data_IF_990788906837
#
_entry.id   IF_990788906837
#
_cell.length_a   1.000
_cell.length_b   1.000
_cell.length_c   1.000
_cell.angle_alpha   90.00
_cell.angle_beta   90.00
_cell.angle_gamma   90.00
#
_symmetry.space_group_name_H-M   'P 1'
#
loop_
_entity.id
_entity.type
_entity.pdbx_description
1 polymer ?
#
# COMPACT_ATOMS: atom_id res chain seq x y z
N UNK A 1 21.99 79.34 -9.69
CA UNK A 1 20.64 78.03 -9.52
C UNK A 1 21.13 76.90 -9.53
N UNK A 2 21.99 75.91 -9.15
CA UNK A 2 21.71 74.35 -9.26
C UNK A 2 21.16 73.96 -8.86
N UNK A 3 20.23 73.34 -9.68
CA UNK A 3 18.77 72.42 -9.07
C UNK A 3 19.09 70.74 -9.59
N UNK A 4 19.98 70.53 -8.45
CA UNK A 4 20.08 68.79 -7.93
C UNK A 4 18.89 68.36 -8.53
N UNK A 5 18.93 67.48 -9.12
CA UNK A 5 17.79 66.77 -9.70
C UNK A 5 17.70 65.44 -9.29
N UNK A 6 17.43 65.31 -8.26
CA UNK A 6 17.27 64.06 -7.17
C UNK A 6 16.60 62.77 -7.90
N UNK A 7 17.38 62.27 -8.55
CA UNK A 7 17.04 61.36 -9.24
C UNK A 7 14.95 60.77 -8.86
N UNK A 8 14.40 60.23 -9.57
CA UNK A 8 13.63 59.52 -8.92
C UNK A 8 13.56 58.27 -8.55
N UNK A 9 14.50 57.83 -7.36
CA UNK A 9 14.63 56.64 -6.70
C UNK A 9 13.69 56.33 -6.50
N UNK A 10 12.48 56.69 -5.59
CA UNK A 10 11.56 56.06 -4.89
C UNK A 10 10.23 55.87 -5.99
N UNK A 11 9.63 56.66 -6.86
CA UNK A 11 8.77 55.99 -7.94
C UNK A 11 9.44 54.58 -8.44
N UNK A 12 10.48 54.89 -8.88
CA UNK A 12 11.41 53.49 -9.55
C UNK A 12 11.68 52.23 -8.94
N UNK A 13 12.06 52.36 -7.32
CA UNK A 13 11.79 51.15 -6.34
C UNK A 13 10.19 50.63 -6.33
N UNK A 14 9.32 51.39 -5.99
CA UNK A 14 7.76 51.18 -5.83
C UNK A 14 6.95 50.49 -6.90
N UNK A 15 7.68 51.00 -8.32
CA UNK A 15 7.55 50.57 -9.70
C UNK A 15 8.14 48.78 -9.41
N UNK A 16 9.14 48.62 -9.15
CA UNK A 16 9.81 47.24 -9.12
C UNK A 16 9.39 46.66 -8.59
N UNK A 17 9.08 47.19 -7.32
CA UNK A 17 8.69 46.11 -5.95
C UNK A 17 6.98 45.39 -6.55
N UNK A 18 6.43 46.63 -6.88
CA UNK A 18 4.69 45.99 -7.59
C UNK A 18 4.87 45.24 -8.20
N UNK A 19 6.08 45.54 -9.63
CA UNK A 19 5.87 44.31 -10.88
C UNK A 19 6.87 42.94 -9.86
N UNK A 20 7.63 42.91 -8.81
CA UNK A 20 7.55 41.77 -8.26
C UNK A 20 6.73 41.00 -7.53
N UNK A 21 5.99 41.91 -6.69
CA UNK A 21 4.48 41.50 -6.19
C UNK A 21 3.49 41.05 -6.96
N UNK A 22 3.10 41.41 -8.22
CA UNK A 22 2.47 40.93 -9.16
C UNK A 22 3.02 39.87 -9.85
N UNK A 23 4.71 39.83 -10.18
CA UNK A 23 5.14 38.32 -10.30
C UNK A 23 5.26 37.28 -9.54
N UNK A 24 5.09 37.64 -8.11
CA UNK A 24 4.98 36.45 -7.26
C UNK A 24 3.85 36.07 -7.24
N UNK A 25 2.77 37.13 -7.11
CA UNK A 25 1.51 36.15 -7.21
C UNK A 25 0.68 35.55 -8.39
N UNK A 26 1.68 36.06 -9.67
CA UNK A 26 1.28 35.45 -10.97
C UNK A 26 1.73 34.19 -11.49
N UNK A 27 2.60 34.37 -10.59
CA UNK A 27 3.76 32.92 -11.14
C UNK A 27 3.08 31.70 -10.14
N UNK A 28 2.40 30.70 -10.81
CA UNK A 28 1.80 29.65 -10.27
C UNK A 28 3.03 28.80 -9.13
N UNK A 29 2.70 29.02 -8.18
CA UNK A 29 3.35 27.93 -7.33
C UNK A 29 3.08 26.85 -7.33
N UNK A 30 3.68 25.75 -8.13
CA UNK A 30 3.16 24.16 -7.75
C UNK A 30 3.79 23.85 -6.49
N UNK A 31 2.09 23.71 -5.99
CA UNK A 31 3.06 23.19 -4.59
C UNK A 31 4.03 22.40 -4.36
N UNK A 32 4.72 22.40 -3.48
CA UNK A 32 5.62 20.58 -3.65
C UNK A 32 5.00 20.07 -3.36
N UNK A 33 4.36 19.00 -3.74
CA UNK A 33 3.29 17.90 -3.60
C UNK A 33 4.19 17.02 -3.16
N UNK A 34 4.43 16.87 -1.43
CA UNK A 34 4.74 15.66 -0.83
C UNK A 34 4.28 14.15 -1.49
N UNK A 35 5.42 13.62 -1.72
CA UNK A 35 5.41 11.81 -2.63
C UNK A 35 3.78 11.53 -2.00
N UNK A 36 3.04 11.13 -2.59
CA UNK A 36 1.79 10.73 -2.04
C UNK A 36 2.16 9.09 -1.09
N UNK A 37 1.57 9.34 -0.42
CA UNK A 37 1.74 8.23 0.75
C UNK A 37 1.37 7.18 0.05
N UNK A 38 1.83 6.07 0.55
CA UNK A 38 1.66 4.27 -0.04
C UNK A 38 0.00 4.32 0.64
N UNK A 39 -0.10 3.25 -0.31
CA UNK A 39 -1.52 1.57 -0.31
C UNK A 39 -1.04 0.67 -0.24
N UNK A 40 -1.35 -0.25 0.44
CA UNK A 40 -1.18 -1.59 0.69
C UNK A 40 -2.71 -2.99 0.37
N UNK A 41 -2.26 -3.52 0.05
CA UNK A 41 -2.93 -5.10 -0.08
C UNK A 41 -1.92 -6.58 -0.19
N UNK A 42 -2.91 -7.25 1.18
CA UNK A 42 -1.90 -8.76 1.36
C UNK A 42 -2.80 -9.66 0.36
N UNK A 43 -2.06 -10.55 -0.24
CA UNK A 43 -2.70 -11.75 -0.62
C UNK A 43 -1.68 -12.80 -0.06
N UNK A 44 -2.76 -13.84 0.90
CA UNK A 44 -2.33 -15.17 0.62
C UNK A 44 -2.67 -16.54 -0.19
N UNK A 45 -1.08 -16.79 -1.26
CA UNK A 45 -1.27 -18.21 -1.99
C UNK A 45 -1.42 -19.17 -1.46
N UNK A 46 -2.20 -20.03 -1.02
CA UNK A 46 -2.76 -21.33 -0.30
C UNK A 46 -2.32 -21.82 -1.42
N UNK A 47 -1.05 -22.53 -1.90
CA UNK A 47 -0.83 -23.39 -2.49
C UNK A 47 -1.25 -24.70 -2.27
N UNK A 48 -1.21 -25.69 -2.84
CA UNK A 48 -0.58 -27.35 -2.50
C UNK A 48 -0.21 -27.60 -1.39
N UNK A 49 1.31 -27.00 -1.72
CA UNK A 49 2.26 -27.63 -1.40
C UNK A 49 2.59 -26.33 0.32
N UNK A 50 2.72 -25.12 -0.42
CA UNK A 50 3.18 -24.46 0.33
C UNK A 50 1.98 -23.34 0.74
N UNK A 51 1.80 -22.53 1.64
CA UNK A 51 1.18 -21.13 1.69
C UNK A 51 2.25 -19.86 1.75
N UNK A 52 2.22 -18.72 0.85
CA UNK A 52 3.04 -17.19 0.58
C UNK A 52 2.30 -16.75 0.63
N UNK A 53 2.68 -15.54 1.88
CA UNK A 53 1.81 -13.93 1.97
C UNK A 53 3.03 -12.90 1.19
N UNK A 54 2.12 -12.23 0.20
CA UNK A 54 2.55 -11.42 -0.46
C UNK A 54 1.95 -9.98 0.36
N UNK A 55 2.35 -9.29 0.18
CA UNK A 55 2.20 -7.28 0.69
C UNK A 55 3.13 -6.54 -0.59
N UNK A 56 1.52 -6.13 -1.36
CA UNK A 56 1.87 -5.33 -2.15
C UNK A 56 1.58 -3.69 -1.89
N UNK A 57 2.38 -3.04 -2.91
CA UNK A 57 2.01 -1.46 -2.01
C UNK A 57 2.27 -0.75 -3.73
N UNK A 58 1.51 0.61 -3.50
CA UNK A 58 0.96 1.18 -4.79
C UNK A 58 0.61 2.67 -3.86
N UNK A 59 1.46 4.05 -4.79
CA UNK A 59 1.26 5.37 -4.88
C UNK A 59 -0.41 5.51 -4.29
N UNK A 60 -1.22 6.25 -3.36
CA UNK A 60 -2.05 6.57 -2.69
C UNK A 60 -2.94 7.45 -4.39
N UNK A 61 -2.19 8.49 -4.98
CA UNK A 61 -2.42 8.98 -6.47
C UNK A 61 -2.44 7.87 -7.46
N UNK A 62 -3.53 7.82 -8.17
CA UNK A 62 -3.77 7.02 -9.44
C UNK A 62 -3.06 7.15 -10.23
N UNK A 63 -1.51 7.19 -10.74
CA UNK A 63 -0.95 7.85 -11.98
C UNK A 63 -2.30 7.04 -12.83
N UNK A 64 -2.51 8.33 -13.73
CA UNK A 64 -3.89 8.57 -14.51
C UNK A 64 -4.91 7.33 -14.51
N UNK A 65 -5.39 7.36 -13.28
CA UNK A 65 -6.82 6.62 -12.81
C UNK A 65 -5.81 5.03 -12.63
N UNK A 66 -4.68 4.54 -13.05
CA UNK A 66 -4.23 3.03 -12.64
C UNK A 66 -3.08 3.51 -11.60
N UNK A 67 -3.15 2.38 -10.51
CA UNK A 67 -2.06 2.37 -9.60
C UNK A 67 -1.04 1.51 -10.34
N UNK A 68 -0.24 1.93 -9.94
CA UNK A 68 1.43 0.80 -10.88
C UNK A 68 1.53 0.08 -8.83
N UNK A 69 1.22 -1.11 -9.12
CA UNK A 69 0.99 -2.16 -7.82
C UNK A 69 2.94 -2.54 -8.14
N UNK A 70 3.56 -2.54 -6.44
CA UNK A 70 5.30 -3.09 -6.82
C UNK A 70 4.92 -4.28 -5.79
N UNK A 71 5.25 -5.29 -5.47
CA UNK A 71 5.90 -6.26 -4.41
C UNK A 71 6.37 -5.41 -3.46
N UNK A 72 5.90 -5.41 -2.01
CA UNK A 72 6.55 -4.69 -0.79
C UNK A 72 7.73 -5.72 -0.07
N UNK A 73 6.85 -6.56 0.14
CA UNK A 73 7.89 -8.25 1.12
C UNK A 73 6.71 -9.51 0.68
N UNK A 74 7.21 -9.99 0.96
CA UNK A 74 7.17 -11.87 1.25
C UNK A 74 7.31 -12.66 1.90
N UNK A 75 6.32 -13.70 2.72
CA UNK A 75 6.46 -14.42 3.94
C UNK A 75 6.21 -15.98 3.55
N UNK A 76 6.93 -16.59 3.52
CA UNK A 76 7.06 -17.46 3.02
C UNK A 76 6.26 -18.77 4.08
N UNK A 77 4.43 -19.36 4.67
CA UNK A 77 4.63 -19.83 5.84
C UNK A 77 5.28 -21.18 5.53
N UNK A 78 5.70 -21.61 7.44
CA UNK A 78 6.65 -23.07 7.46
C UNK A 78 5.14 -23.92 7.31
N UNK A 79 5.81 -24.98 6.77
CA UNK A 79 4.71 -26.21 6.55
C UNK A 79 4.10 -26.42 5.48
N UNK A 80 3.27 -27.41 5.11
CA UNK A 80 2.69 -27.36 3.97
C UNK A 80 1.74 -26.43 3.81
N UNK A 81 0.70 -26.70 2.78
CA UNK A 81 -0.35 -25.94 1.82
C UNK A 81 -1.33 -26.17 2.98
N UNK A 82 -2.78 -25.17 3.18
CA UNK A 82 -3.41 -25.39 4.16
C UNK A 82 -4.24 -26.70 3.92
N UNK A 83 -4.53 -27.30 2.92
CA UNK A 83 -4.80 -28.40 3.01
C UNK A 83 -4.21 -29.54 3.54
N UNK A 84 -3.26 -29.34 3.77
CA UNK A 84 -2.06 -30.36 4.66
C UNK A 84 -2.65 -30.90 6.33
N UNK A 85 -3.35 -29.85 6.56
CA UNK A 85 -4.19 -29.68 8.05
C UNK A 85 -5.12 -30.65 8.22
N UNK A 86 -5.62 -31.27 7.13
CA UNK A 86 -6.87 -32.12 7.59
C UNK A 86 -6.67 -33.09 8.53
N UNK A 87 -8.16 -33.32 9.58
CA UNK A 87 -7.72 -33.80 10.56
C UNK A 87 -7.28 -33.11 12.16
N UNK A 88 -6.68 -31.27 11.67
CA UNK A 88 -5.95 -31.50 12.64
C UNK A 88 -6.37 -29.13 13.34
N UNK A 89 -7.29 -29.85 14.20
CA UNK A 89 -8.37 -28.28 14.67
C UNK A 89 -7.49 -27.19 14.35
N UNK A 90 -7.72 -26.38 13.95
CA UNK A 90 -7.20 -24.87 14.20
C UNK A 90 -6.01 -24.48 13.39
N UNK A 91 -5.21 -25.81 13.31
CA UNK A 91 -3.78 -25.62 12.63
C UNK A 91 -3.51 -25.05 11.77
N UNK A 92 -4.87 -24.90 10.71
CA UNK A 92 -4.10 -24.38 9.37
C UNK A 92 -4.58 -22.73 9.26
N UNK A 93 -4.98 -22.35 10.22
CA UNK A 93 -5.01 -20.82 10.89
C UNK A 93 -4.38 -20.63 11.34
N UNK A 94 -3.31 -21.36 12.93
CA UNK A 94 -2.41 -21.45 13.50
C UNK A 94 -0.58 -21.12 12.44
N UNK A 95 -0.98 -21.85 11.43
CA UNK A 95 0.08 -21.63 10.23
C UNK A 95 0.73 -20.52 9.49
N UNK A 96 -0.61 -19.40 9.70
CA UNK A 96 -0.35 -18.42 8.86
C UNK A 96 0.26 -17.54 10.11
N UNK A 97 -0.44 -17.21 11.20
CA UNK A 97 0.12 -16.17 12.50
C UNK A 97 1.47 -15.35 12.38
N UNK A 98 2.59 -16.40 11.69
CA UNK A 98 4.05 -15.86 12.00
C UNK A 98 4.22 -14.99 10.95
N UNK A 99 3.18 -15.03 9.31
CA UNK A 99 3.72 -14.16 8.23
C UNK A 99 2.47 -13.35 8.44
N UNK A 100 1.35 -13.23 9.07
CA UNK A 100 0.70 -12.44 9.52
C UNK A 100 0.88 -11.49 10.35
N UNK A 101 1.73 -11.32 11.17
CA UNK A 101 2.46 -10.92 12.61
C UNK A 101 3.38 -9.69 11.66
N UNK A 102 4.45 -11.03 10.59
CA UNK A 102 5.18 -9.63 9.62
C UNK A 102 4.34 -8.87 9.01
N UNK A 103 3.46 -8.98 8.59
CA UNK A 103 2.71 -8.12 7.76
C UNK A 103 2.31 -6.97 8.33
N UNK A 104 1.61 -6.90 9.83
CA UNK A 104 1.41 -6.30 11.20
C UNK A 104 2.79 -5.58 11.72
N UNK A 105 3.66 -6.05 11.33
CA UNK A 105 5.10 -5.28 11.65
C UNK A 105 5.37 -4.08 9.81
N UNK A 106 5.44 -4.70 9.15
CA UNK A 106 6.01 -4.46 7.74
C UNK A 106 4.78 -2.99 7.26
N UNK A 107 3.86 -3.05 7.51
CA UNK A 107 2.74 -2.23 7.40
C UNK A 107 3.05 -0.99 8.16
N UNK A 108 2.11 0.18 8.14
CA UNK A 108 2.69 1.32 8.64
C UNK A 108 0.60 1.13 9.51
N UNK A 109 1.07 1.24 10.91
CA UNK A 109 0.02 1.22 11.43
C UNK A 109 -1.18 1.47 11.35
N UNK A 110 -1.45 2.97 10.78
CA UNK A 110 -2.45 3.90 10.45
C UNK A 110 -3.03 3.22 8.79
N UNK A 111 -2.27 2.32 8.43
CA UNK A 111 -2.82 2.03 6.84
C UNK A 111 -3.52 0.23 7.64
N UNK A 112 -2.94 -0.24 8.38
CA UNK A 112 -3.85 -1.29 8.97
C UNK A 112 -5.48 -1.57 8.32
N UNK A 113 -6.23 -0.64 9.31
CA UNK A 113 -7.82 -0.80 8.55
C UNK A 113 -8.22 -0.69 7.06
N UNK A 114 -7.00 0.47 6.00
CA UNK A 114 -7.38 0.07 4.92
C UNK A 114 -6.75 -0.47 4.15
N UNK A 115 -6.13 -1.83 4.59
CA UNK A 115 -5.14 -2.75 3.67
C UNK A 115 -6.28 -3.75 3.58
N UNK A 116 -6.46 -4.20 2.93
CA UNK A 116 -7.33 -5.40 2.63
C UNK A 116 -6.60 -6.74 2.44
N UNK A 117 -7.21 -7.79 3.05
CA UNK A 117 -6.21 -9.01 3.24
C UNK A 117 -6.87 -9.89 2.26
N UNK A 118 -6.46 -10.76 1.26
CA UNK A 118 -7.11 -12.40 0.88
C UNK A 118 -6.31 -13.18 0.89
N UNK A 119 -7.43 -14.61 0.58
CA UNK A 119 -6.58 -15.62 0.82
C UNK A 119 -7.12 -16.01 -0.16
N UNK A 120 -6.33 -16.68 -1.22
CA UNK A 120 -6.99 -17.33 -2.43
C UNK A 120 -6.00 -19.07 -2.32
N UNK A 121 -7.27 -20.17 -2.36
CA UNK A 121 -6.65 -21.35 -2.43
C UNK A 121 -6.49 -22.29 -3.84
N UNK A 122 -5.67 -22.70 -3.80
CA UNK A 122 -5.26 -23.61 -5.42
C UNK A 122 -6.15 -24.99 -5.55
N UNK A 123 -5.51 -25.33 -6.35
CA UNK A 123 -5.59 -26.91 -6.45
C UNK A 123 -5.56 -27.75 -5.53
N UNK A 124 -4.53 -27.59 -4.57
CA UNK A 124 -4.79 -28.76 -3.14
C UNK A 124 -6.31 -28.53 -2.86
N UNK A 125 -6.73 -26.96 -2.07
CA UNK A 125 -8.00 -27.18 -1.43
C UNK A 125 -8.98 -27.77 -2.78
N UNK A 126 -9.05 -27.42 -4.39
CA UNK A 126 -10.08 -28.05 -5.31
C UNK A 126 -10.31 -29.56 -4.96
N UNK A 127 -8.95 -30.44 -4.84
CA UNK A 127 -9.01 -31.94 -4.23
C UNK A 127 -9.61 -31.71 -3.40
N UNK A 128 -9.61 -31.30 -2.44
CA UNK A 128 -9.87 -31.51 -0.97
C UNK A 128 -11.54 -31.36 -1.27
N UNK A 129 -11.96 -30.21 -1.49
CA UNK A 129 -13.45 -30.15 -1.62
C UNK A 129 -14.04 -30.96 -2.48
N UNK A 130 -13.60 -32.08 -3.59
CA UNK A 130 -14.36 -32.80 -3.90
C UNK A 130 -14.20 -34.38 -3.56
N UNK A 131 -13.26 -34.50 -2.64
CA UNK A 131 -12.81 -35.41 -2.05
C UNK A 131 -13.60 -35.90 -0.72
N UNK A 132 -13.81 -34.42 0.22
CA UNK A 132 -14.42 -33.95 1.54
C UNK A 132 -14.65 -32.56 1.73
N UNK A 133 -15.71 -32.40 1.06
CA UNK A 133 -16.25 -31.08 1.70
C UNK A 133 -16.36 -30.61 2.64
N UNK A 134 -16.89 -31.28 3.51
CA UNK A 134 -16.78 -30.45 4.73
C UNK A 134 -15.80 -30.36 5.78
N UNK A 135 -14.71 -31.52 5.54
CA UNK A 135 -13.22 -30.60 5.64
C UNK A 135 -12.24 -29.73 5.05
N UNK A 136 -12.80 -29.55 4.00
CA UNK A 136 -12.63 -28.58 3.02
C UNK A 136 -13.13 -26.95 3.68
N UNK A 137 -14.53 -27.47 3.73
CA UNK A 137 -15.01 -26.14 4.25
C UNK A 137 -14.53 -25.30 5.87
N UNK A 138 -14.34 -26.75 6.84
CA UNK A 138 -13.68 -26.82 8.23
C UNK A 138 -12.09 -25.68 7.87
N UNK A 139 -11.69 -26.12 7.01
CA UNK A 139 -10.18 -25.77 6.93
C UNK A 139 -10.34 -24.11 6.54
N UNK A 140 -11.38 -24.21 5.40
CA UNK A 140 -11.41 -22.45 5.26
C UNK A 140 -12.37 -21.73 6.05
N UNK A 141 -13.01 -21.92 6.88
CA UNK A 141 -13.40 -21.04 8.46
C UNK A 141 -12.47 -21.18 9.44
N UNK A 142 -10.74 -21.78 9.12
CA UNK A 142 -10.11 -21.80 10.28
C UNK A 142 -9.05 -20.58 9.55
N UNK A 143 -9.28 -20.34 8.32
CA UNK A 143 -8.11 -19.49 7.87
C UNK A 143 -9.24 -18.17 7.43
N UNK A 144 -10.06 -17.95 7.22
CA UNK A 144 -11.25 -17.09 7.44
C UNK A 144 -11.44 -16.30 8.03
#
# INVERSE_FOLDING_TARGET
>A
MAQCSSLPVVPFALLIFGLVAILLLTVPTEDVREAPGFTYGIVLDAGSSHTDLYIYKWPADKQNGTGVVTQHSECHVKGGGISSYVGQKGAAGRSLEACLDQAVRDIPKERHLNTPVYLGATAGMRILQISDPQQSDQILEEVG
#
